data_IF_725262861157
#
_entry.id   IF_725262861157
#
_cell.length_a   1.000
_cell.length_b   1.000
_cell.length_c   1.000
_cell.angle_alpha   90.00
_cell.angle_beta   90.00
_cell.angle_gamma   90.00
#
_symmetry.space_group_name_H-M   'P 1'
#
loop_
_entity.id
_entity.type
_entity.pdbx_description
1 polymer ?
#
# COMPACT_ATOMS: atom_id res chain seq x y z
N UNK A 1 27.94 8.42 22.35
CA UNK A 1 27.56 6.53 22.43
C UNK A 1 26.54 7.08 23.81
N UNK A 2 25.27 6.25 23.12
CA UNK A 2 24.28 6.69 23.88
C UNK A 2 24.07 5.29 24.61
N UNK A 3 24.34 5.08 26.04
CA UNK A 3 24.35 4.05 26.90
C UNK A 3 22.45 3.13 27.16
N UNK A 4 21.63 3.83 26.65
CA UNK A 4 20.01 3.15 27.22
C UNK A 4 19.36 2.50 25.69
N UNK A 5 20.32 2.39 24.99
CA UNK A 5 19.73 0.98 24.37
C UNK A 5 18.68 1.87 22.87
N UNK A 6 17.60 0.96 23.17
CA UNK A 6 16.49 1.22 22.22
C UNK A 6 15.40 2.17 22.88
N UNK A 7 15.28 2.32 23.96
CA UNK A 7 14.78 3.44 24.82
C UNK A 7 14.91 4.76 24.20
N UNK A 8 16.24 4.85 24.24
CA UNK A 8 16.85 6.28 23.79
C UNK A 8 16.64 6.82 22.36
N UNK A 9 16.60 5.56 21.98
CA UNK A 9 16.90 5.52 20.01
C UNK A 9 15.39 6.13 20.11
N UNK A 10 14.62 5.83 20.51
CA UNK A 10 13.07 6.06 20.27
C UNK A 10 13.26 7.85 19.84
N UNK A 11 13.42 8.06 21.20
CA UNK A 11 13.54 9.69 21.24
C UNK A 11 14.20 10.20 20.13
N UNK A 12 15.02 10.04 19.16
CA UNK A 12 15.63 10.45 18.61
C UNK A 12 15.37 10.88 17.33
N UNK A 13 14.12 9.75 16.64
CA UNK A 13 13.40 9.82 15.16
C UNK A 13 12.74 11.19 15.63
N UNK A 14 12.58 11.52 14.28
CA UNK A 14 12.19 13.18 14.33
C UNK A 14 11.10 12.87 12.85
N UNK A 15 9.88 13.50 13.13
CA UNK A 15 8.61 13.05 12.43
C UNK A 15 8.87 14.52 10.71
N UNK A 16 10.01 15.58 11.09
CA UNK A 16 10.59 16.52 10.08
C UNK A 16 11.33 16.18 9.00
N UNK A 17 12.12 14.83 9.58
CA UNK A 17 13.73 14.37 8.84
C UNK A 17 13.31 12.49 8.81
N UNK A 18 14.14 12.96 7.29
CA UNK A 18 14.53 11.17 7.12
C UNK A 18 16.08 11.06 7.77
N UNK A 19 16.36 9.91 8.66
CA UNK A 19 17.15 9.48 9.36
C UNK A 19 17.11 8.00 9.20
N UNK A 20 18.49 7.16 9.16
CA UNK A 20 19.09 5.73 9.26
C UNK A 20 19.54 5.85 10.65
N UNK A 21 18.89 4.41 11.44
CA UNK A 21 19.28 4.48 12.77
C UNK A 21 19.82 3.21 12.45
N UNK A 22 21.03 2.58 12.86
CA UNK A 22 21.93 1.19 12.80
C UNK A 22 22.04 0.87 14.65
N UNK A 23 21.35 0.25 14.84
CA UNK A 23 21.22 -0.47 16.45
C UNK A 23 21.86 -1.44 16.67
N UNK A 24 22.05 -2.11 17.79
CA UNK A 24 22.56 -3.52 17.98
C UNK A 24 21.45 -3.76 19.28
N UNK A 25 20.86 -5.19 19.26
CA UNK A 25 20.06 -5.63 20.34
C UNK A 25 20.22 -6.97 20.50
N UNK A 26 20.09 -7.17 21.95
CA UNK A 26 20.68 -8.55 22.47
C UNK A 26 19.00 -9.92 22.24
N UNK A 27 19.40 -10.96 21.15
CA UNK A 27 17.90 -11.47 21.42
C UNK A 27 18.34 -12.58 22.79
N UNK A 28 17.49 -12.83 23.64
CA UNK A 28 17.56 -13.30 24.40
C UNK A 28 17.29 -15.26 24.52
N UNK A 29 16.45 -15.02 22.83
CA UNK A 29 15.86 -16.54 22.69
C UNK A 29 16.92 -17.37 21.93
N UNK A 30 18.28 -16.43 21.48
CA UNK A 30 19.09 -17.66 21.17
C UNK A 30 20.76 -17.20 21.74
N UNK A 31 20.59 -16.24 22.73
CA UNK A 31 22.05 -15.60 23.27
C UNK A 31 22.56 -14.82 22.16
N UNK A 32 21.85 -14.43 20.96
CA UNK A 32 22.80 -13.71 20.27
C UNK A 32 22.71 -12.13 19.81
N UNK A 33 23.89 -11.43 19.26
CA UNK A 33 23.41 -10.62 19.59
C UNK A 33 23.09 -9.76 17.84
N UNK A 34 21.73 -8.93 17.45
CA UNK A 34 21.38 -8.81 16.52
C UNK A 34 21.81 -7.65 15.90
N UNK A 35 21.67 -7.30 14.73
CA UNK A 35 21.79 -5.32 14.13
C UNK A 35 20.53 -5.51 13.21
N UNK A 36 19.78 -3.93 14.03
CA UNK A 36 19.20 -3.86 13.12
C UNK A 36 19.27 -2.09 12.00
N UNK A 37 18.63 -1.90 11.09
CA UNK A 37 18.77 -1.22 10.05
C UNK A 37 17.74 -0.52 9.66
N UNK A 38 16.86 0.60 10.96
CA UNK A 38 16.06 1.17 10.19
C UNK A 38 15.71 2.55 9.65
N UNK A 39 15.46 2.19 8.22
CA UNK A 39 14.61 3.63 7.22
C UNK A 39 13.62 4.34 8.59
N UNK A 40 14.26 4.72 8.69
CA UNK A 40 12.86 6.35 9.24
C UNK A 40 12.56 7.27 8.09
N UNK A 41 11.15 7.02 7.81
CA UNK A 41 10.90 8.44 6.77
C UNK A 41 9.55 9.21 7.74
N UNK A 42 10.30 10.22 8.46
CA UNK A 42 8.87 11.33 9.56
C UNK A 42 7.74 11.62 8.52
N UNK A 43 6.67 11.72 9.16
CA UNK A 43 5.69 12.30 8.00
C UNK A 43 5.61 13.26 7.56
N UNK A 44 6.02 14.16 8.62
CA UNK A 44 6.09 15.96 7.83
C UNK A 44 7.48 15.92 7.17
N UNK A 45 8.62 15.18 7.01
CA UNK A 45 9.49 15.06 6.46
C UNK A 45 9.16 15.89 4.46
N UNK A 46 9.98 16.99 4.24
CA UNK A 46 9.95 17.41 2.90
C UNK A 46 9.86 16.15 1.72
N UNK A 47 8.78 16.51 0.79
CA UNK A 47 8.44 15.55 -0.30
C UNK A 47 9.52 15.07 -1.12
N UNK A 48 10.41 16.05 -0.83
CA UNK A 48 11.59 15.82 -2.19
C UNK A 48 12.85 14.90 -1.37
N UNK A 49 12.45 14.93 0.09
CA UNK A 49 13.34 14.49 0.31
C UNK A 49 13.03 12.50 0.24
N UNK A 50 12.08 12.62 0.67
CA UNK A 50 11.32 11.22 0.72
C UNK A 50 11.35 10.69 -0.69
N UNK A 51 11.40 11.33 -1.36
CA UNK A 51 11.86 10.92 -3.32
C UNK A 51 13.48 10.63 -3.06
N UNK A 52 14.17 11.29 -2.75
CA UNK A 52 15.85 11.12 -2.70
C UNK A 52 16.44 9.96 -1.66
N UNK A 53 15.28 9.58 -0.84
CA UNK A 53 16.34 8.59 0.40
C UNK A 53 15.51 6.98 0.08
N UNK A 54 14.72 7.10 -1.64
CA UNK A 54 14.30 5.64 -1.93
C UNK A 54 15.59 5.49 -2.93
N UNK A 55 16.51 6.54 -3.52
CA UNK A 55 17.55 6.01 -4.53
C UNK A 55 18.94 5.65 -3.50
N UNK A 56 18.92 6.55 -2.11
CA UNK A 56 20.32 5.89 -1.87
C UNK A 56 19.93 5.20 -0.73
N UNK A 57 18.67 4.27 -0.55
CA UNK A 57 18.85 3.39 0.23
C UNK A 57 19.14 2.60 0.12
N UNK A 58 19.49 1.82 -1.24
CA UNK A 58 20.59 0.76 -1.60
C UNK A 58 21.78 0.85 -1.25
N UNK A 59 22.72 1.97 -1.13
CA UNK A 59 24.02 2.33 -0.66
C UNK A 59 23.82 2.02 1.10
N UNK A 60 22.71 2.51 2.06
CA UNK A 60 22.85 2.69 2.74
C UNK A 60 22.80 1.16 3.57
N UNK A 61 21.89 0.09 2.42
CA UNK A 61 22.23 -0.92 2.59
C UNK A 61 23.21 -1.89 2.50
N UNK A 62 24.02 -1.60 1.93
CA UNK A 62 25.62 -1.99 1.15
C UNK A 62 26.39 -1.24 2.43
N UNK A 63 26.20 0.02 2.86
CA UNK A 63 27.35 -0.04 3.69
C UNK A 63 27.13 -0.86 5.10
N UNK A 64 25.68 -1.09 5.63
CA UNK A 64 25.18 -1.72 6.80
C UNK A 64 25.27 -3.21 6.36
N UNK A 65 26.47 -4.02 5.77
CA UNK A 65 26.18 -5.30 5.30
C UNK A 65 25.75 -6.22 6.37
N UNK A 66 26.17 -6.04 7.68
CA UNK A 66 25.92 -7.34 8.71
C UNK A 66 24.08 -6.83 9.75
N UNK A 67 23.58 -5.74 9.08
CA UNK A 67 22.12 -6.22 9.21
C UNK A 67 21.76 -7.24 9.31
N UNK A 68 21.19 -7.44 10.02
CA UNK A 68 20.30 -8.92 10.33
C UNK A 68 18.59 -8.60 9.99
N UNK A 69 18.27 -7.46 10.46
CA UNK A 69 16.95 -6.93 10.07
C UNK A 69 17.01 -5.38 9.50
N UNK A 70 16.17 -5.43 8.60
CA UNK A 70 15.94 -4.21 7.71
C UNK A 70 14.65 -3.58 7.88
N UNK A 71 14.32 -2.12 8.56
CA UNK A 71 12.72 -2.03 8.65
C UNK A 71 12.31 -0.56 7.99
N UNK A 72 11.34 -0.55 7.82
CA UNK A 72 11.53 0.74 7.39
C UNK A 72 10.27 1.28 8.18
N UNK A 73 10.14 2.56 8.70
CA UNK A 73 9.36 3.13 9.84
C UNK A 73 8.57 4.16 9.15
N UNK A 74 7.84 4.58 9.85
CA UNK A 74 7.12 6.14 9.46
C UNK A 74 6.51 6.97 10.44
N UNK A 75 6.29 5.72 11.85
CA UNK A 75 5.18 6.40 12.79
C UNK A 75 6.57 5.93 14.05
N UNK A 76 6.25 6.86 14.93
CA UNK A 76 7.04 6.68 16.71
C UNK A 76 6.73 5.12 16.96
N UNK A 77 5.35 4.60 16.50
CA UNK A 77 4.65 3.37 17.14
C UNK A 77 5.89 2.13 16.38
N UNK A 78 5.94 2.35 14.96
CA UNK A 78 7.19 1.18 14.14
C UNK A 78 8.16 1.03 15.11
N UNK A 79 8.51 1.83 15.85
CA UNK A 79 10.23 1.76 16.24
C UNK A 79 9.89 2.05 18.50
N UNK A 80 9.01 1.46 18.45
CA UNK A 80 9.01 1.26 19.94
C UNK A 80 10.01 -0.13 20.10
N UNK A 81 10.39 -0.02 21.55
CA UNK A 81 11.32 -1.27 21.54
C UNK A 81 10.78 -2.51 21.46
N UNK A 82 9.45 -2.85 21.87
CA UNK A 82 8.53 -4.16 21.90
C UNK A 82 8.29 -4.31 20.60
N UNK A 83 7.71 -3.37 19.77
CA UNK A 83 7.82 -3.77 18.55
C UNK A 83 9.08 -4.24 17.47
N UNK A 84 10.38 -3.33 17.82
CA UNK A 84 11.83 -3.97 17.46
C UNK A 84 12.23 -4.95 17.98
N UNK A 85 11.61 -5.75 19.13
CA UNK A 85 12.05 -6.73 20.19
C UNK A 85 11.23 -7.54 19.47
N UNK A 86 9.65 -7.89 18.63
CA UNK A 86 9.08 -8.80 18.26
C UNK A 86 9.55 -8.80 16.73
N UNK A 87 10.26 -7.93 15.82
CA UNK A 87 11.25 -8.56 14.79
C UNK A 87 12.52 -8.99 14.91
N UNK A 88 12.73 -9.08 15.62
CA UNK A 88 13.86 -9.82 16.74
C UNK A 88 13.51 -11.31 16.84
N UNK A 89 12.66 -11.53 17.65
CA UNK A 89 11.99 -12.91 18.36
C UNK A 89 11.84 -13.69 17.00
N UNK A 90 10.83 -12.59 15.92
CA UNK A 90 10.49 -13.12 14.81
C UNK A 90 11.44 -13.87 14.17
N UNK A 91 12.83 -13.13 14.04
CA UNK A 91 13.81 -13.72 13.23
C UNK A 91 14.47 -15.13 14.09
N UNK A 92 14.73 -14.95 15.13
CA UNK A 92 14.61 -16.02 16.21
C UNK A 92 14.32 -17.36 15.95
N UNK A 93 12.90 -17.08 15.46
CA UNK A 93 11.82 -18.07 15.58
C UNK A 93 11.92 -18.87 14.09
N UNK A 94 12.89 -18.19 13.32
CA UNK A 94 12.95 -18.96 11.97
C UNK A 94 13.97 -19.83 11.80
N UNK A 95 15.09 -19.17 12.71
CA UNK A 95 16.32 -20.30 12.84
C UNK A 95 16.30 -21.64 14.17
N UNK A 96 14.85 -21.48 14.18
CA UNK A 96 14.68 -22.85 15.73
C UNK A 96 14.22 -23.96 14.80
N UNK A 97 13.34 -23.40 13.63
CA UNK A 97 12.69 -24.80 12.87
C UNK A 97 13.73 -25.86 11.65
N UNK A 98 14.68 -25.12 11.36
CA UNK A 98 15.75 -25.70 10.72
C UNK A 98 16.26 -26.66 11.87
N UNK A 99 16.63 -26.89 12.81
CA UNK A 99 16.95 -27.97 13.91
C UNK A 99 15.76 -29.52 14.12
N UNK A 100 14.86 -29.49 13.34
CA UNK A 100 13.50 -30.79 13.58
C UNK A 100 13.26 -30.89 11.78
N UNK A 101 14.00 -31.20 11.02
CA UNK A 101 13.25 -31.96 9.85
C UNK A 101 14.25 -32.64 9.43
N UNK A 102 14.63 -33.70 9.55
CA UNK A 102 15.16 -35.10 8.34
C UNK A 102 14.55 -35.05 7.54
N UNK A 103 14.27 -34.69 6.27
CA UNK A 103 13.68 -35.05 5.27
C UNK A 103 12.53 -34.64 4.39
N UNK A 104 12.93 -33.85 3.61
CA UNK A 104 12.14 -33.27 2.44
C UNK A 104 12.13 -31.70 2.21
N UNK A 105 12.54 -31.16 1.23
CA UNK A 105 12.67 -29.59 1.60
C UNK A 105 11.51 -29.13 0.89
N UNK A 106 11.13 -27.65 1.13
CA UNK A 106 10.32 -27.08 -0.06
C UNK A 106 10.76 -25.33 0.37
N UNK A 107 10.97 -24.05 -0.35
CA UNK A 107 11.04 -23.17 -0.42
C UNK A 107 9.83 -22.38 -0.17
N UNK A 108 9.51 -21.29 0.93
CA UNK A 108 8.76 -20.07 1.02
C UNK A 108 9.03 -19.22 1.49
N UNK A 109 8.88 -18.26 1.23
CA UNK A 109 8.89 -16.82 1.68
C UNK A 109 7.58 -16.52 2.79
N UNK A 110 8.03 -15.71 3.87
CA UNK A 110 6.86 -14.80 3.97
C UNK A 110 7.14 -13.98 5.63
N UNK A 111 6.67 -12.78 5.53
CA UNK A 111 6.71 -11.56 6.01
C UNK A 111 5.70 -11.27 6.57
N UNK A 112 5.43 -10.99 8.11
CA UNK A 112 4.77 -10.12 8.42
C UNK A 112 3.34 -9.85 8.10
N UNK A 113 2.38 -9.81 9.21
CA UNK A 113 1.53 -8.91 10.00
C UNK A 113 0.87 -9.36 11.63
N UNK A 114 0.90 -8.31 12.40
CA UNK A 114 0.20 -8.36 13.48
C UNK A 114 -1.53 -8.35 13.18
N UNK A 115 -2.20 -8.82 14.56
CA UNK A 115 -3.86 -8.60 14.69
C UNK A 115 -4.26 -9.81 15.77
N UNK A 116 -4.11 -8.89 16.91
CA UNK A 116 -4.76 -9.48 17.93
C UNK A 116 -6.25 -9.94 18.08
N UNK A 117 -7.26 -10.88 18.67
CA UNK A 117 -7.89 -10.90 19.23
C UNK A 117 -7.90 -11.73 20.42
N UNK A 118 -8.14 -12.01 21.21
CA UNK A 118 -8.35 -12.65 22.32
C UNK A 118 -10.34 -13.10 22.78
N UNK A 119 -10.65 -14.44 22.54
CA UNK A 119 -11.16 -14.86 22.66
C UNK A 119 -11.05 -16.51 23.06
N UNK A 120 -11.24 -17.37 24.26
CA UNK A 120 -10.64 -18.22 25.18
C UNK A 120 -11.76 -19.14 25.26
N UNK A 121 -12.36 -20.38 24.18
CA UNK A 121 -13.07 -21.24 24.49
C UNK A 121 -13.19 -23.00 23.81
N UNK A 122 -12.35 -23.47 24.46
CA UNK A 122 -12.70 -25.03 24.38
C UNK A 122 -13.99 -25.29 23.78
N UNK A 123 -14.59 -26.55 23.03
CA UNK A 123 -13.56 -27.74 22.82
C UNK A 123 -14.35 -28.16 21.69
N UNK A 124 -13.45 -28.71 20.52
CA UNK A 124 -13.59 -30.00 20.01
C UNK A 124 -12.98 -30.61 18.27
N UNK A 125 -12.56 -32.16 18.56
CA UNK A 125 -12.35 -32.29 17.45
C UNK A 125 -12.50 -32.48 16.00
N UNK A 126 -11.62 -31.85 15.26
CA UNK A 126 -11.64 -32.09 13.83
C UNK A 126 -10.44 -31.93 13.35
N UNK A 127 -9.30 -33.46 13.01
CA UNK A 127 -8.16 -33.20 12.19
C UNK A 127 -8.35 -32.15 10.79
N UNK A 128 -7.87 -31.07 11.12
CA UNK A 128 -7.84 -30.04 9.95
C UNK A 128 -6.39 -30.43 9.10
N UNK A 129 -6.61 -31.04 7.73
CA UNK A 129 -5.41 -31.32 7.12
C UNK A 129 -5.03 -29.80 6.56
N UNK A 130 -3.92 -29.32 5.91
CA UNK A 130 -3.58 -28.09 5.56
C UNK A 130 -4.70 -27.37 4.41
N UNK A 131 -5.04 -27.00 4.34
CA UNK A 131 -5.85 -26.57 3.18
C UNK A 131 -5.24 -26.23 2.17
N UNK A 132 -4.90 -26.59 1.19
CA UNK A 132 -4.07 -26.43 -0.25
C UNK A 132 -4.65 -24.76 -0.56
N UNK A 133 -3.96 -23.95 -0.48
CA UNK A 133 -4.20 -22.64 -1.34
C UNK A 133 -4.71 -22.87 -2.64
N UNK A 134 -5.98 -22.85 -3.28
CA UNK A 134 -6.03 -22.96 -4.75
C UNK A 134 -5.64 -22.17 -5.43
N UNK A 135 -4.28 -21.77 -4.99
CA UNK A 135 -3.86 -20.34 -5.80
C UNK A 135 -3.47 -20.65 -7.05
N UNK A 136 -3.99 -19.91 -8.08
CA UNK A 136 -3.59 -20.36 -9.05
C UNK A 136 -3.07 -19.11 -9.80
N UNK A 137 -2.14 -19.11 -10.38
CA UNK A 137 -0.73 -17.67 -10.64
C UNK A 137 -1.61 -16.75 -11.64
N UNK A 138 -2.50 -15.53 -11.57
CA UNK A 138 -2.81 -14.97 -12.62
C UNK A 138 -1.81 -15.04 -13.90
N UNK A 139 -2.27 -15.46 -14.96
CA UNK A 139 -1.68 -14.72 -16.31
C UNK A 139 -2.92 -13.78 -16.53
N UNK A 140 -1.81 -12.36 -16.70
CA UNK A 140 -2.27 -11.21 -17.20
C UNK A 140 -2.80 -11.00 -18.44
N UNK A 141 -2.17 -12.09 -19.33
CA UNK A 141 -2.69 -11.69 -20.57
C UNK A 141 -3.88 -12.38 -20.65
N UNK A 142 -4.38 -13.37 -20.26
CA UNK A 142 -5.10 -14.10 -20.20
C UNK A 142 -6.76 -12.96 -19.92
N UNK A 143 -6.63 -12.90 -18.64
CA UNK A 143 -7.78 -12.09 -18.10
C UNK A 143 -8.12 -10.68 -18.46
N UNK A 144 -7.14 -10.23 -19.27
CA UNK A 144 -7.15 -8.74 -19.82
C UNK A 144 -7.51 -8.89 -21.17
N UNK A 145 -8.30 -9.18 -21.68
CA UNK A 145 -8.62 -9.46 -23.62
C UNK A 145 -8.82 -7.68 -24.12
N UNK A 146 -7.73 -7.41 -24.97
CA UNK A 146 -7.54 -6.47 -25.11
C UNK A 146 -8.94 -6.08 -26.12
N UNK A 147 -9.47 -7.09 -27.38
CA UNK A 147 -10.43 -6.76 -27.88
C UNK A 147 -11.83 -6.29 -26.98
N UNK A 148 -11.96 -7.12 -25.72
CA UNK A 148 -13.28 -6.68 -24.86
C UNK A 148 -12.97 -5.27 -23.97
N UNK A 149 -11.55 -4.68 -24.13
CA UNK A 149 -11.19 -3.30 -23.41
C UNK A 149 -12.05 -2.40 -24.75
N UNK A 150 -11.84 -2.49 -25.30
CA UNK A 150 -11.34 -1.65 -27.04
C UNK A 150 -12.99 -1.65 -26.83
N UNK A 151 -13.85 -2.77 -26.84
CA UNK A 151 -15.11 -2.81 -26.92
C UNK A 151 -16.10 -1.80 -25.92
N UNK A 152 -15.55 -1.87 -24.63
CA UNK A 152 -15.88 -1.52 -23.50
C UNK A 152 -15.80 0.52 -23.76
N UNK A 153 -14.48 0.99 -24.00
CA UNK A 153 -14.46 2.11 -24.43
C UNK A 153 -15.33 2.75 -25.82
N UNK A 154 -15.22 2.27 -26.65
CA UNK A 154 -15.77 2.25 -28.12
C UNK A 154 -17.39 2.85 -27.56
N UNK A 155 -18.23 1.93 -26.22
CA UNK A 155 -19.63 1.73 -26.33
C UNK A 155 -19.75 2.84 -25.69
N UNK A 156 -19.00 3.43 -24.60
CA UNK A 156 -18.74 4.48 -23.77
C UNK A 156 -18.80 5.66 -24.29
N UNK A 157 -18.01 5.69 -25.34
CA UNK A 157 -17.79 6.76 -26.24
C UNK A 157 -19.11 6.77 -27.29
N UNK A 158 -19.63 6.49 -27.92
CA UNK A 158 -20.92 6.58 -28.53
C UNK A 158 -21.84 6.77 -27.32
N UNK A 159 -21.86 6.03 -26.45
CA UNK A 159 -23.23 6.68 -25.43
C UNK A 159 -22.47 8.27 -24.90
N UNK A 160 -21.54 8.61 -24.74
CA UNK A 160 -21.39 9.74 -24.35
C UNK A 160 -21.62 10.86 -25.43
N UNK A 161 -21.33 10.57 -26.91
CA UNK A 161 -21.41 11.09 -27.86
C UNK A 161 -23.44 11.47 -28.14
N UNK A 162 -23.83 10.20 -27.59
CA UNK A 162 -25.29 10.87 -28.19
C UNK A 162 -26.17 11.35 -27.04
N UNK A 163 -25.72 11.29 -25.75
CA UNK A 163 -25.81 12.16 -24.05
C UNK A 163 -25.58 13.29 -24.61
N UNK A 164 -24.69 13.79 -25.27
CA UNK A 164 -24.36 15.25 -25.76
C UNK A 164 -24.88 15.35 -27.25
N UNK A 165 -25.70 15.02 -28.08
CA UNK A 165 -26.40 15.37 -29.04
C UNK A 165 -27.73 15.81 -28.83
N UNK A 166 -28.20 14.69 -27.96
CA UNK A 166 -29.01 15.20 -27.12
C UNK A 166 -29.80 16.31 -26.44
N UNK A 167 -28.68 17.03 -25.40
CA UNK A 167 -28.14 17.71 -24.52
C UNK A 167 -27.83 19.16 -25.52
N UNK A 168 -27.42 18.70 -26.88
CA UNK A 168 -27.44 19.87 -27.67
C UNK A 168 -28.61 19.70 -28.56
N UNK A 169 -29.84 19.21 -28.79
CA UNK A 169 -30.81 19.56 -29.18
C UNK A 169 -31.98 19.90 -28.59
N UNK A 170 -31.77 19.39 -27.17
CA UNK A 170 -32.37 20.52 -25.94
C UNK A 170 -31.92 21.55 -25.92
N UNK A 171 -31.23 22.03 -26.25
CA UNK A 171 -30.69 23.33 -26.04
C UNK A 171 -30.78 24.35 -27.30
N UNK A 172 -30.47 23.77 -28.34
CA UNK A 172 -30.93 24.20 -30.05
C UNK A 172 -32.55 24.67 -29.42
N UNK A 173 -33.38 23.33 -28.66
CA UNK A 173 -35.19 23.72 -29.30
C UNK A 173 -35.57 24.76 -28.07
N UNK A 174 -34.50 24.71 -27.00
CA UNK A 174 -34.97 25.74 -25.91
C UNK A 174 -34.42 27.19 -26.75
N UNK A 175 -34.09 26.99 -27.56
CA UNK A 175 -33.28 28.76 -27.87
C UNK A 175 -34.66 28.90 -29.29
N UNK A 176 -34.55 28.47 -29.85
CA UNK A 176 -36.06 27.99 -30.57
C UNK A 176 -37.83 28.17 -30.27
N UNK A 177 -37.64 29.09 -29.33
CA UNK A 177 -39.32 29.33 -29.02
C UNK A 177 -40.20 29.92 -30.41
N UNK A 178 -41.22 29.03 -31.15
CA UNK A 178 -41.96 29.54 -31.90
C UNK A 178 -42.60 30.70 -31.60
N UNK A 179 -43.43 30.56 -30.37
CA UNK A 179 -44.27 31.51 -29.54
C UNK A 179 -43.48 32.84 -29.56
N UNK A 180 -42.23 32.91 -29.96
CA UNK A 180 -41.82 34.36 -29.30
C UNK A 180 -41.36 35.13 -30.53
N UNK A 181 -40.94 34.04 -31.63
CA UNK A 181 -40.91 34.90 -33.01
C UNK A 181 -42.04 35.08 -33.78
N UNK A 182 -42.87 34.22 -33.42
CA UNK A 182 -44.12 34.41 -34.41
C UNK A 182 -45.30 35.68 -33.67
N UNK A 183 -44.87 36.36 -31.91
CA UNK A 183 -45.16 37.11 -31.62
C UNK A 183 -44.58 38.71 -31.40
N UNK A 184 -43.28 38.32 -32.50
CA UNK A 184 -42.62 39.36 -32.68
C UNK A 184 -42.89 39.72 -34.60
N UNK A 185 -43.10 39.10 -34.94
CA UNK A 185 -43.81 38.89 -36.73
C UNK A 185 -45.59 39.62 -36.40
N UNK A 186 -45.64 39.24 -35.31
CA UNK A 186 -47.42 39.99 -35.49
C UNK A 186 -46.90 41.51 -34.97
N UNK A 187 -46.21 41.79 -34.27
CA UNK A 187 -46.40 42.98 -33.61
C UNK A 187 -45.03 43.82 -35.15
N UNK A 188 -44.42 43.09 -36.16
CA UNK A 188 -43.49 44.12 -37.29
C UNK A 188 -44.37 44.38 -38.30
N UNK A 189 -45.91 43.15 -38.69
CA UNK A 189 -47.25 43.96 -39.60
C UNK A 189 -48.14 45.10 -39.18
N UNK A 190 -48.30 44.78 -37.54
CA UNK A 190 -48.80 46.43 -37.37
C UNK A 190 -48.11 47.61 -37.15
N UNK A 191 -47.07 47.98 -37.50
CA UNK A 191 -46.52 49.30 -37.41
C UNK A 191 -46.21 49.46 -38.97
N UNK A 192 -46.69 48.77 -40.01
CA UNK A 192 -46.39 49.21 -41.22
C UNK A 192 -47.96 49.92 -42.47
N UNK A 193 -48.93 49.88 -41.37
CA UNK A 193 -50.10 50.07 -42.05
C UNK A 193 -50.43 51.42 -41.41
#
# INVERSE_FOLDING_TARGET
KGDTGLEELQNEFSHSKILYAFCEVKDDSLNLRRYLLINWQGECAPLQRKGVCMNHFADVCSFFKDANIVLNARHEEDVEPDVLMQHVNKLASRIRIDKHTNGGGTTSNVTTTNGNHNHDHHYDNEESKPVGTNYQRTVAQREISQKERERFWHQQKLEEEQRLKEEKLKQTANRFDPKAELQRNCHETTNSG
#
